data_IF_962528571737
#
_entry.id   IF_962528571737
#
_cell.length_a   1.000
_cell.length_b   1.000
_cell.length_c   1.000
_cell.angle_alpha   90.00
_cell.angle_beta   90.00
_cell.angle_gamma   90.00
#
_symmetry.space_group_name_H-M   'P 1'
#
loop_
_entity.id
_entity.type
_entity.pdbx_description
1 polymer ?
#
# COMPACT_ATOMS: atom_id res chain seq x y z
N UNK A 1 -22.14 2.92 30.28
CA UNK A 1 -21.06 2.69 28.96
C UNK A 1 -19.97 3.24 29.31
N UNK A 2 -19.22 2.38 29.15
CA UNK A 2 -17.54 2.33 29.06
C UNK A 2 -17.24 2.89 27.63
N UNK A 3 -16.77 4.31 27.69
CA UNK A 3 -16.00 4.57 26.61
C UNK A 3 -14.97 3.97 26.62
N UNK A 4 -14.62 3.29 25.48
CA UNK A 4 -13.37 2.24 25.04
C UNK A 4 -12.18 3.90 24.62
N UNK A 5 -11.08 3.58 25.96
CA UNK A 5 -9.85 4.95 25.66
C UNK A 5 -9.17 4.25 24.82
N UNK A 6 -8.98 4.65 23.27
CA UNK A 6 -8.51 4.22 22.31
C UNK A 6 -7.03 4.72 23.03
N UNK A 7 -6.09 3.86 23.14
CA UNK A 7 -4.67 3.40 23.61
C UNK A 7 -3.99 3.89 22.04
N UNK A 8 -3.61 5.56 22.14
CA UNK A 8 -2.92 5.38 20.83
C UNK A 8 -1.84 4.24 20.81
N UNK A 9 -1.66 3.69 19.68
CA UNK A 9 -0.48 2.95 19.29
C UNK A 9 1.24 3.46 19.40
N UNK A 10 1.63 3.43 20.50
CA UNK A 10 3.18 3.84 20.63
C UNK A 10 3.78 3.87 19.33
N UNK A 11 3.57 2.88 18.36
CA UNK A 11 3.92 2.55 16.42
C UNK A 11 3.77 3.77 15.77
N UNK A 12 2.32 4.18 16.04
CA UNK A 12 1.61 5.41 15.43
C UNK A 12 2.61 6.37 15.20
N UNK A 13 3.52 6.26 14.66
CA UNK A 13 4.09 7.70 14.20
C UNK A 13 3.92 8.19 12.91
N UNK A 14 2.79 9.19 12.80
CA UNK A 14 2.39 9.65 11.91
C UNK A 14 3.40 10.63 11.65
N UNK A 15 4.15 10.14 10.70
CA UNK A 15 5.69 11.20 10.64
C UNK A 15 4.98 12.85 10.14
N UNK A 16 5.47 13.74 10.86
CA UNK A 16 5.16 15.01 10.84
C UNK A 16 5.62 15.37 9.55
N UNK A 17 4.74 15.98 8.95
CA UNK A 17 5.44 16.41 7.38
C UNK A 17 4.69 15.52 6.19
N UNK A 18 4.55 14.40 6.22
CA UNK A 18 3.57 13.51 5.30
C UNK A 18 2.26 13.45 5.61
N UNK A 19 1.63 13.85 4.34
CA UNK A 19 -0.15 13.25 4.44
C UNK A 19 -0.85 12.07 4.63
N UNK A 20 -1.88 12.28 5.03
CA UNK A 20 -2.38 10.76 5.47
C UNK A 20 -3.63 10.87 4.51
N UNK A 21 -3.95 9.59 4.17
CA UNK A 21 -5.15 9.37 3.66
C UNK A 21 -5.63 8.08 3.85
N UNK A 22 -7.05 8.71 4.06
CA UNK A 22 -8.32 8.03 4.72
C UNK A 22 -9.19 7.71 3.41
N UNK A 23 -9.25 7.82 2.45
CA UNK A 23 -10.02 7.47 1.11
C UNK A 23 -9.33 7.67 -0.09
N UNK A 24 -9.89 6.92 -1.37
CA UNK A 24 -8.67 6.74 -2.32
C UNK A 24 -8.84 7.89 -3.52
N UNK A 25 -7.65 9.05 -3.31
CA UNK A 25 -7.49 9.55 -4.54
C UNK A 25 -8.17 9.43 -5.68
N UNK A 26 -7.66 8.67 -6.24
CA UNK A 26 -8.35 7.81 -7.40
C UNK A 26 -8.95 6.29 -7.34
N UNK A 27 -10.20 5.61 -7.88
CA UNK A 27 -10.28 4.60 -7.81
C UNK A 27 -10.52 3.58 -8.17
N UNK A 28 -9.51 2.18 -7.68
CA UNK A 28 -8.77 1.36 -8.58
C UNK A 28 -10.41 0.56 -9.32
N UNK A 29 -9.61 -0.09 -10.48
CA UNK A 29 -10.40 -0.24 -11.54
C UNK A 29 -10.98 -2.36 -11.01
N UNK A 30 -11.93 -2.33 -11.80
CA UNK A 30 -12.51 -3.88 -11.94
C UNK A 30 -12.20 -4.42 -13.03
N UNK A 31 -12.00 -5.84 -12.93
CA UNK A 31 -11.60 -6.42 -12.35
C UNK A 31 -10.10 -6.00 -11.19
N UNK A 32 -9.66 -6.59 -10.13
CA UNK A 32 -8.66 -6.13 -9.69
C UNK A 32 -7.40 -6.97 -10.29
N UNK A 33 -6.41 -5.81 -10.21
CA UNK A 33 -5.30 -5.78 -10.69
C UNK A 33 -4.16 -5.38 -10.66
N UNK A 34 -2.82 -6.10 -10.24
CA UNK A 34 -1.77 -5.10 -10.43
C UNK A 34 -1.17 -5.49 -11.78
N UNK A 35 -0.71 -4.24 -12.27
CA UNK A 35 -0.18 -4.26 -13.46
C UNK A 35 1.65 -4.24 -13.35
N UNK A 36 2.54 -3.82 -12.19
CA UNK A 36 3.61 -3.86 -12.31
C UNK A 36 4.07 -3.83 -10.95
N UNK A 37 5.35 -4.28 -10.49
CA UNK A 37 5.77 -4.55 -9.27
C UNK A 37 7.35 -4.15 -9.64
N UNK A 38 7.76 -3.54 -9.05
CA UNK A 38 8.72 -2.13 -9.10
C UNK A 38 9.76 -2.15 -7.72
N UNK A 39 11.11 -2.41 -7.92
CA UNK A 39 12.67 -2.30 -7.22
C UNK A 39 12.67 -1.12 -7.32
N UNK A 40 12.79 -0.08 -6.37
CA UNK A 40 13.65 1.03 -6.89
C UNK A 40 14.80 0.93 -6.70
N UNK A 41 15.79 2.51 -7.49
CA UNK A 41 17.06 1.83 -7.52
C UNK A 41 17.59 2.80 -6.25
N UNK A 42 16.71 2.68 -5.52
CA UNK A 42 17.42 3.07 -3.98
C UNK A 42 17.42 1.81 -2.90
N UNK A 43 17.41 0.60 -3.69
CA UNK A 43 17.56 -0.56 -3.43
C UNK A 43 16.55 -1.44 -2.30
N UNK A 44 15.45 -0.34 -1.59
CA UNK A 44 14.92 -0.70 -0.67
C UNK A 44 13.03 -0.49 -1.07
N UNK A 45 12.73 0.21 -1.64
CA UNK A 45 11.21 0.68 -1.85
C UNK A 45 10.65 -0.11 -3.15
N UNK A 46 9.47 -1.03 -2.73
CA UNK A 46 9.14 -1.76 -3.15
C UNK A 46 7.92 -0.90 -4.21
N UNK A 47 7.65 -0.40 -5.15
CA UNK A 47 6.24 0.13 -5.97
C UNK A 47 5.57 -1.06 -6.25
N UNK A 48 4.55 -0.79 -6.37
CA UNK A 48 3.12 -1.50 -7.16
C UNK A 48 2.20 -0.87 -7.71
N UNK A 49 2.09 -0.71 -9.32
CA UNK A 49 1.10 -0.19 -10.36
C UNK A 49 -0.38 -1.20 -10.17
N UNK A 50 -1.08 -0.57 -9.83
CA UNK A 50 -3.09 -1.31 -10.00
C UNK A 50 -3.50 -0.33 -10.94
N UNK A 51 -4.28 -0.87 -11.56
CA UNK A 51 -5.49 -0.74 -12.32
C UNK A 51 -6.34 0.52 -11.96
N UNK A 52 -6.49 1.70 -12.84
CA UNK A 52 -7.21 2.75 -11.87
C UNK A 52 -8.66 2.15 -12.56
N UNK A 53 -9.66 2.81 -12.27
CA UNK A 53 -11.15 2.55 -12.27
C UNK A 53 -11.32 3.76 -14.11
N UNK A 54 -10.75 4.85 -14.24
CA UNK A 54 -11.13 6.29 -15.11
C UNK A 54 -9.58 6.34 -15.21
N UNK A 55 -9.03 6.75 -16.18
CA UNK A 55 -7.96 7.81 -16.48
C UNK A 55 -6.39 6.62 -16.03
N UNK A 56 -5.34 7.08 -15.53
CA UNK A 56 -4.50 6.64 -15.31
C UNK A 56 -4.58 5.61 -14.02
N UNK A 57 -3.53 4.57 -14.36
CA UNK A 57 -3.43 3.33 -13.43
C UNK A 57 -2.91 3.98 -11.65
N UNK A 58 -2.80 3.53 -10.99
CA UNK A 58 -2.82 3.95 -9.61
C UNK A 58 -1.44 3.45 -9.19
N UNK A 59 -0.52 4.19 -8.29
CA UNK A 59 1.06 3.92 -8.04
C UNK A 59 1.10 4.05 -6.53
N UNK A 60 1.16 2.55 -5.61
CA UNK A 60 1.11 2.58 -4.17
C UNK A 60 2.91 2.10 -3.96
N UNK A 61 3.65 2.52 -3.09
CA UNK A 61 4.69 1.78 -2.67
C UNK A 61 5.17 1.47 -1.06
N UNK A 62 6.02 0.47 -1.15
CA UNK A 62 5.81 0.17 0.35
C UNK A 62 7.12 1.05 0.95
N UNK A 63 6.83 2.04 2.00
CA UNK A 63 8.20 2.47 2.91
C UNK A 63 9.07 1.73 3.08
N UNK A 64 10.51 1.89 2.82
CA UNK A 64 11.46 1.35 3.23
C UNK A 64 12.12 1.26 4.51
N UNK A 65 11.66 2.24 5.10
CA UNK A 65 11.66 2.28 6.60
C UNK A 65 10.72 2.12 7.65
N UNK A 66 9.52 1.90 7.63
CA UNK A 66 8.32 2.18 8.41
C UNK A 66 7.27 0.30 7.67
N UNK A 67 8.04 0.11 6.66
CA UNK A 67 7.27 -1.13 5.82
C UNK A 67 6.38 -1.11 5.46
N UNK A 68 5.45 0.24 6.01
CA UNK A 68 3.95 1.22 5.55
C UNK A 68 3.81 0.80 4.24
N UNK A 69 2.72 0.49 3.58
CA UNK A 69 1.97 0.74 2.24
C UNK A 69 1.47 2.40 2.18
N UNK A 70 2.27 2.85 1.27
CA UNK A 70 1.69 4.35 0.81
C UNK A 70 1.26 4.33 -0.88
N UNK A 71 0.47 5.99 -0.74
CA UNK A 71 -0.43 5.98 -1.94
C UNK A 71 0.94 7.01 -3.12
N UNK A 72 1.09 6.85 -3.97
CA UNK A 72 1.85 7.74 -5.04
C UNK A 72 3.11 6.79 -5.44
N UNK A 73 3.95 7.16 -6.42
CA UNK A 73 4.83 6.76 -6.99
C UNK A 73 5.77 6.42 -5.75
N UNK A 74 6.63 7.36 -5.42
CA UNK A 74 7.83 7.37 -4.18
C UNK A 74 7.63 8.05 -2.99
N UNK A 75 8.38 7.93 -2.30
CA UNK A 75 8.25 8.75 -0.73
C UNK A 75 8.74 10.21 -1.08
N UNK A 76 9.02 10.97 -1.99
CA UNK A 76 9.96 12.49 -2.23
C UNK A 76 8.45 13.11 -3.17
N UNK A 77 7.59 11.99 -3.54
CA UNK A 77 6.32 12.89 -4.84
C UNK A 77 5.15 13.59 -4.11
N UNK A 78 4.87 14.51 -4.48
CA UNK A 78 4.28 15.94 -4.02
C UNK A 78 2.96 15.04 -3.16
N UNK A 79 2.10 14.13 -4.33
CA UNK A 79 1.13 13.27 -3.54
C UNK A 79 1.23 11.66 -2.98
N UNK A 80 2.55 11.62 -2.32
CA UNK A 80 2.99 10.49 -1.24
C UNK A 80 2.45 10.45 -0.11
N UNK A 81 1.53 9.72 -0.10
CA UNK A 81 0.51 10.09 1.30
C UNK A 81 0.93 8.73 1.86
N UNK A 82 0.95 7.95 3.75
CA UNK A 82 0.39 7.43 4.11
C UNK A 82 -1.26 6.92 3.88
N UNK A 83 -1.16 5.44 3.78
CA UNK A 83 -2.64 5.07 4.33
C UNK A 83 -2.87 5.12 5.46
N UNK A 84 -3.73 5.95 6.02
CA UNK A 84 -4.32 6.00 7.29
C UNK A 84 -4.55 4.92 7.81
N UNK A 85 -3.79 5.01 8.95
CA UNK A 85 -4.06 3.29 9.88
C UNK A 85 -5.47 2.98 10.39
N UNK A 86 -5.79 2.13 10.25
CA UNK A 86 -7.25 1.65 11.11
C UNK A 86 -8.35 2.28 10.83
N UNK A 87 -8.11 2.62 9.46
CA UNK A 87 -9.30 3.71 8.57
C UNK A 87 -10.02 2.07 7.13
N UNK A 88 -11.44 2.33 6.98
CA UNK A 88 -12.23 1.56 6.53
C UNK A 88 -11.03 1.74 5.04
N UNK A 89 -10.32 2.90 4.80
CA UNK A 89 -9.58 2.49 3.31
C UNK A 89 -8.62 1.83 3.17
N UNK A 90 -7.72 1.96 4.41
CA UNK A 90 -7.03 0.86 4.71
C UNK A 90 -7.72 -0.53 4.35
N UNK A 91 -7.87 -0.98 4.64
CA UNK A 91 -8.76 -2.05 4.67
C UNK A 91 -9.35 -2.47 3.10
N UNK A 92 -10.04 -1.78 2.44
CA UNK A 92 -10.15 -1.73 1.52
C UNK A 92 -8.81 -1.95 0.22
N UNK A 93 -8.09 -1.16 0.53
CA UNK A 93 -6.38 -0.98 -0.39
C UNK A 93 -5.81 -2.43 0.03
N UNK A 94 -6.37 -3.03 1.42
CA UNK A 94 -5.37 -4.15 1.87
C UNK A 94 -6.34 -5.61 0.91
N UNK A 95 -7.51 -5.17 0.94
CA UNK A 95 -8.24 -6.27 0.17
C UNK A 95 -8.69 -6.30 -1.31
N UNK A 96 -8.45 -5.07 -1.92
CA UNK A 96 -8.11 -5.06 -3.28
C UNK A 96 -6.90 -5.80 -3.67
N UNK A 97 -5.95 -5.18 -2.83
CA UNK A 97 -3.93 -6.15 -3.14
C UNK A 97 -4.27 -7.41 -2.68
N UNK A 98 -4.95 -8.12 -1.36
CA UNK A 98 -5.04 -9.52 -1.75
C UNK A 98 -5.77 -10.20 -2.54
N UNK A 99 -6.89 -9.50 -3.34
CA UNK A 99 -8.02 -10.49 -4.36
C UNK A 99 -6.42 -10.22 -5.87
N UNK A 100 -6.02 -9.18 -6.13
CA UNK A 100 -4.90 -8.77 -6.90
C UNK A 100 -3.72 -10.06 -6.95
N UNK A 101 -2.92 -9.99 -6.00
CA UNK A 101 -2.38 -10.75 -5.44
C UNK A 101 -2.46 -12.39 -5.68
N UNK A 102 -3.58 -13.05 -5.64
CA UNK A 102 -3.90 -14.20 -5.57
C UNK A 102 -4.44 -14.35 -7.46
N UNK A 103 -4.05 -13.35 -8.20
CA UNK A 103 -4.21 -13.45 -9.84
C UNK A 103 -2.49 -13.33 -10.25
N UNK A 104 -1.72 -13.26 -9.67
CA UNK A 104 -0.28 -12.89 -10.05
C UNK A 104 0.12 -14.26 -10.11
N UNK A 105 0.87 -14.75 -11.51
CA UNK A 105 1.32 -15.49 -11.78
C UNK A 105 2.82 -15.07 -12.87
N UNK A 106 3.52 -16.58 -12.78
CA UNK A 106 5.01 -16.25 -13.68
C UNK A 106 5.00 -15.93 -15.14
N UNK A 107 4.07 -16.20 -16.05
CA UNK A 107 3.90 -15.88 -17.49
C UNK A 107 3.89 -14.31 -17.64
N UNK A 108 3.48 -13.56 -16.44
CA UNK A 108 3.22 -12.27 -16.56
C UNK A 108 4.23 -11.31 -16.06
N UNK A 109 4.60 -11.93 -14.89
CA UNK A 109 5.67 -11.42 -13.78
C UNK A 109 6.96 -12.27 -13.22
N UNK A 110 7.91 -11.87 -12.71
CA UNK A 110 9.25 -12.76 -12.71
C UNK A 110 8.80 -13.06 -10.99
N UNK A 111 9.16 -14.57 -11.14
CA UNK A 111 9.31 -14.99 -9.62
C UNK A 111 9.81 -14.26 -8.53
N UNK A 112 10.58 -13.43 -9.10
CA UNK A 112 11.43 -12.67 -8.20
C UNK A 112 10.54 -11.74 -7.48
N UNK A 113 10.02 -10.86 -8.34
CA UNK A 113 8.84 -9.66 -8.51
C UNK A 113 7.79 -9.91 -7.56
N UNK A 114 6.98 -11.44 -7.68
CA UNK A 114 6.09 -12.01 -7.10
C UNK A 114 6.80 -12.35 -5.46
N UNK A 115 7.72 -12.69 -4.92
CA UNK A 115 8.45 -12.88 -4.08
C UNK A 115 8.56 -11.38 -3.25
N UNK A 116 9.06 -10.73 -3.36
CA UNK A 116 9.00 -8.92 -3.64
C UNK A 116 8.12 -8.68 -3.23
N UNK A 117 6.97 -8.53 -3.69
CA UNK A 117 5.78 -7.99 -3.43
C UNK A 117 5.69 -8.86 -2.15
N UNK A 118 4.73 -9.91 -2.26
CA UNK A 118 4.49 -10.98 -1.48
C UNK A 118 5.76 -10.12 0.10
N UNK A 119 6.62 -10.59 0.48
CA UNK A 119 7.37 -10.20 1.43
C UNK A 119 6.88 -8.96 1.87
N UNK A 120 7.00 -7.64 1.64
CA UNK A 120 6.39 -6.27 1.50
C UNK A 120 5.18 -6.27 2.45
N UNK A 121 4.23 -6.84 1.23
CA UNK A 121 2.79 -7.13 1.36
C UNK A 121 2.31 -7.49 2.59
N UNK A 122 3.12 -9.21 3.69
CA UNK A 122 3.22 -9.11 4.38
C UNK A 122 3.31 -8.58 5.37
N UNK A 123 4.65 -8.15 5.74
CA UNK A 123 5.67 -7.22 6.55
C UNK A 123 4.57 -5.90 6.41
N UNK A 124 3.96 -5.09 5.75
CA UNK A 124 3.38 -3.87 5.79
C UNK A 124 1.91 -4.52 7.03
N UNK A 125 1.40 -5.32 6.50
CA UNK A 125 0.10 -5.77 7.12
C UNK A 125 0.19 -6.80 8.36
N UNK A 126 1.70 -6.81 9.22
CA UNK A 126 2.06 -6.71 11.08
C UNK A 126 1.83 -5.24 10.98
N UNK A 127 2.20 -4.42 10.46
CA UNK A 127 2.14 -2.50 10.77
C UNK A 127 0.55 -2.28 10.65
N UNK A 128 -0.23 -2.81 10.38
CA UNK A 128 -1.40 -2.55 10.27
C UNK A 128 -2.58 -3.03 11.20
N UNK A 129 -1.79 -4.37 11.66
CA UNK A 129 -2.93 -4.91 13.24
C UNK A 129 -3.30 -3.86 14.01
N UNK A 130 -4.20 -3.85 14.50
CA UNK A 130 -4.94 -3.51 15.75
C UNK A 130 -5.65 -4.55 16.36
#
# INVERSE_FOLDING_TARGET
>A
MSKHKVIPDPTDRSIPGYAELSTWPKLPGSPEEILGIWLYRDGGTVGVTIKGKIGKDIELFFDRVLGRLCYGKYHTDDDAAFIKKGSDFETEVYEYLEIARKKLNTHVFLKSDIKLFNDCFKEAKVYTQV
#
